data_IF_210683113208
#
_entry.id   IF_210683113208
#
_cell.length_a   1.000
_cell.length_b   1.000
_cell.length_c   1.000
_cell.angle_alpha   90.00
_cell.angle_beta   90.00
_cell.angle_gamma   90.00
#
_symmetry.space_group_name_H-M   'P 1'
#
loop_
_entity.id
_entity.type
_entity.pdbx_description
1 polymer ?
#
# COMPACT_ATOMS: atom_id res chain seq x y z
N UNK A 1 -28.43 12.44 1.68
CA UNK A 1 -27.28 13.30 2.06
C UNK A 1 -26.21 13.02 2.99
N UNK A 2 -26.34 12.15 3.63
CA UNK A 2 -25.49 11.72 4.41
C UNK A 2 -24.08 10.98 3.67
N UNK A 3 -24.74 10.01 2.71
CA UNK A 3 -24.13 8.94 2.48
C UNK A 3 -23.23 9.09 1.40
N UNK A 4 -22.70 10.47 0.65
CA UNK A 4 -22.38 11.26 -0.34
C UNK A 4 -20.86 11.20 -0.11
N UNK A 5 -20.91 12.08 1.52
CA UNK A 5 -19.81 12.44 2.27
C UNK A 5 -19.12 10.85 2.61
N UNK A 6 -19.20 9.84 2.98
CA UNK A 6 -18.06 9.05 3.14
C UNK A 6 -17.13 8.57 2.15
N UNK A 7 -17.83 8.38 0.93
CA UNK A 7 -16.82 7.98 -0.20
C UNK A 7 -15.75 9.27 -0.37
N UNK A 8 -16.36 10.60 -0.59
CA UNK A 8 -15.59 11.60 -0.59
C UNK A 8 -14.48 11.30 0.31
N UNK A 9 -14.79 11.42 1.51
CA UNK A 9 -13.53 10.93 2.72
C UNK A 9 -12.66 10.02 2.30
N UNK A 10 -12.97 8.77 2.15
CA UNK A 10 -12.21 7.47 1.37
C UNK A 10 -11.53 8.58 0.33
N UNK A 11 -11.88 8.79 -0.81
CA UNK A 11 -11.18 9.11 -1.78
C UNK A 11 -10.17 10.20 -1.36
N UNK A 12 -10.72 10.99 -0.34
CA UNK A 12 -9.25 12.14 0.25
C UNK A 12 -8.11 11.26 1.28
N UNK A 13 -8.83 10.11 1.96
CA UNK A 13 -7.78 9.57 2.69
C UNK A 13 -6.74 8.90 1.57
N UNK A 14 -6.91 8.47 0.48
CA UNK A 14 -6.36 7.31 -0.50
C UNK A 14 -5.34 8.73 -1.23
N UNK A 15 -5.57 9.98 -1.35
CA UNK A 15 -4.93 10.72 -1.99
C UNK A 15 -3.57 10.88 -0.45
N UNK A 16 -4.37 11.38 0.44
CA UNK A 16 -3.50 11.93 1.34
C UNK A 16 -2.23 11.09 1.89
N UNK A 17 -2.83 9.38 2.11
CA UNK A 17 -1.89 8.18 1.85
C UNK A 17 -0.73 8.80 0.99
N UNK A 18 -0.86 8.87 -0.18
CA UNK A 18 -0.15 8.77 -1.18
C UNK A 18 0.65 10.01 -0.62
N UNK A 19 0.50 11.08 -0.81
CA UNK A 19 1.36 12.32 -0.35
C UNK A 19 1.64 12.63 1.04
N UNK A 20 1.15 12.10 1.83
CA UNK A 20 2.30 11.39 3.20
C UNK A 20 3.36 10.49 3.06
N UNK A 21 3.07 9.77 2.40
CA UNK A 21 4.07 8.38 1.53
C UNK A 21 4.81 9.47 0.97
N UNK A 22 4.59 9.89 0.27
CA UNK A 22 5.75 10.60 -0.64
C UNK A 22 6.59 11.34 -0.07
N UNK A 23 6.41 12.54 0.48
CA UNK A 23 6.62 13.38 2.09
C UNK A 23 7.42 12.57 2.61
N UNK A 24 7.01 11.55 3.28
CA UNK A 24 8.05 11.01 4.50
C UNK A 24 8.97 10.08 3.37
N UNK A 25 8.56 9.54 2.24
CA UNK A 25 9.98 9.31 1.27
C UNK A 25 11.20 10.06 1.17
N UNK A 26 10.67 11.20 0.79
CA UNK A 26 11.13 12.84 1.17
C UNK A 26 12.66 13.20 1.61
N UNK A 27 11.52 13.05 3.34
CA UNK A 27 12.41 13.63 4.62
C UNK A 27 13.31 11.95 4.92
N UNK A 28 12.92 10.78 4.13
CA UNK A 28 14.09 9.94 4.86
C UNK A 28 15.15 9.73 3.82
N UNK A 29 14.88 10.84 2.73
CA UNK A 29 16.40 10.69 1.78
C UNK A 29 17.06 9.71 1.45
N UNK A 30 18.08 9.61 0.84
CA UNK A 30 18.84 8.42 0.05
C UNK A 30 18.77 7.35 1.31
N UNK A 31 18.24 6.19 1.19
CA UNK A 31 18.55 4.77 2.65
C UNK A 31 19.31 4.40 1.46
N UNK A 32 20.53 3.53 2.85
CA UNK A 32 21.62 2.80 1.99
C UNK A 32 20.84 1.83 1.41
N UNK A 33 21.33 0.65 0.48
CA UNK A 33 21.26 -0.35 -0.33
C UNK A 33 20.74 -1.52 0.50
N UNK A 34 20.41 -2.59 -0.14
CA UNK A 34 20.81 -4.06 1.34
C UNK A 34 21.92 -4.62 1.32
N UNK A 35 22.56 -4.02 0.00
CA UNK A 35 23.84 -5.17 -0.23
C UNK A 35 24.97 -4.16 0.50
N UNK A 36 24.84 -2.86 1.05
CA UNK A 36 25.49 -2.20 1.37
C UNK A 36 26.27 -2.63 2.91
N UNK A 37 27.20 -1.92 3.53
CA UNK A 37 28.50 -2.56 4.54
C UNK A 37 27.66 -2.56 5.26
N UNK A 38 27.75 -3.12 6.73
CA UNK A 38 27.02 -2.52 8.21
C UNK A 38 27.41 -1.10 8.84
N UNK A 39 28.54 -1.06 8.17
CA UNK A 39 28.85 0.34 8.86
C UNK A 39 28.41 0.99 7.62
N UNK A 40 28.19 1.38 6.60
CA UNK A 40 26.76 2.61 6.10
C UNK A 40 25.42 2.62 6.29
N UNK A 41 25.23 1.49 7.01
CA UNK A 41 23.49 0.96 6.87
C UNK A 41 23.40 1.81 8.99
N UNK A 42 24.54 1.24 9.19
CA UNK A 42 24.14 2.31 10.63
C UNK A 42 24.61 3.39 10.94
N UNK A 43 25.79 4.09 10.38
CA UNK A 43 26.10 5.07 9.72
C UNK A 43 24.67 6.17 9.49
N UNK A 44 24.03 5.79 8.48
CA UNK A 44 22.74 6.19 7.57
C UNK A 44 21.91 6.36 9.59
N UNK A 45 21.44 5.10 9.90
CA UNK A 45 20.70 4.86 10.79
C UNK A 45 20.68 6.30 12.46
N UNK A 46 21.74 6.38 12.50
CA UNK A 46 23.03 6.94 13.32
C UNK A 46 22.95 8.81 13.14
N UNK A 47 23.15 8.96 12.00
CA UNK A 47 23.67 10.56 11.68
C UNK A 47 21.69 11.27 10.87
N UNK A 48 21.11 10.09 10.22
CA UNK A 48 19.78 10.79 10.01
C UNK A 48 18.75 10.22 11.22
N UNK A 49 18.53 10.03 12.01
CA UNK A 49 17.75 9.17 13.17
C UNK A 49 16.12 10.25 13.08
N UNK A 50 16.39 11.31 12.93
CA UNK A 50 14.86 12.12 13.16
C UNK A 50 14.37 11.85 11.77
N UNK A 51 15.01 12.50 10.99
CA UNK A 51 14.64 12.28 9.43
C UNK A 51 13.94 10.76 9.13
N UNK A 52 14.87 9.83 9.53
CA UNK A 52 14.30 8.34 9.69
C UNK A 52 12.87 7.91 10.27
N UNK A 53 12.80 8.56 11.26
CA UNK A 53 11.77 8.41 12.52
C UNK A 53 10.36 9.33 12.46
N UNK A 54 10.88 10.59 11.74
CA UNK A 54 9.65 11.69 11.39
C UNK A 54 9.03 10.87 9.73
N UNK A 55 10.16 10.13 8.76
CA UNK A 55 9.52 9.65 7.86
C UNK A 55 8.84 8.30 8.17
N UNK A 56 9.14 7.69 9.06
CA UNK A 56 8.55 6.26 9.50
C UNK A 56 6.99 6.85 10.31
N UNK A 57 7.31 7.66 11.18
CA UNK A 57 5.91 8.04 11.59
C UNK A 57 4.84 9.02 10.49
N UNK A 58 5.16 9.32 9.21
CA UNK A 58 4.53 10.03 8.25
C UNK A 58 4.15 8.99 7.50
N UNK A 59 5.04 7.41 7.09
CA UNK A 59 4.47 6.23 6.68
C UNK A 59 3.26 5.80 7.61
N UNK A 60 3.82 5.42 8.74
CA UNK A 60 2.67 5.21 9.83
C UNK A 60 1.02 5.82 9.24
N UNK A 61 1.06 7.41 9.53
CA UNK A 61 0.06 7.68 9.44
C UNK A 61 -0.76 7.79 7.93
N UNK A 62 0.50 7.33 6.60
CA UNK A 62 -0.13 7.12 5.12
C UNK A 62 -0.99 5.96 5.31
N UNK A 63 -0.21 5.11 5.78
CA UNK A 63 -0.98 3.44 6.31
C UNK A 63 -2.38 3.62 6.79
N UNK A 64 -2.65 4.39 7.66
CA UNK A 64 -3.83 4.44 8.45
C UNK A 64 -4.94 4.85 7.44
N UNK A 65 -4.37 6.03 6.86
CA UNK A 65 -4.89 6.44 5.64
C UNK A 65 -5.28 5.43 4.48
N UNK A 66 -4.46 4.39 4.26
CA UNK A 66 -4.55 3.85 3.02
C UNK A 66 -5.74 2.50 3.46
N UNK A 67 -5.61 2.03 4.74
CA UNK A 67 -6.50 1.54 5.23
C UNK A 67 -7.77 1.95 5.14
N UNK A 68 -8.07 2.92 5.45
CA UNK A 68 -9.26 4.39 5.38
C UNK A 68 -9.81 4.16 4.20
N UNK A 69 -8.73 4.09 3.57
CA UNK A 69 -9.57 3.94 1.42
C UNK A 69 -9.74 2.56 1.21
N UNK A 70 -9.43 1.93 1.62
CA UNK A 70 -9.54 0.43 1.26
C UNK A 70 -10.87 0.24 2.24
N UNK A 71 -11.46 0.53 3.31
CA UNK A 71 -12.79 0.59 3.43
C UNK A 71 -13.51 1.00 2.59
N UNK A 72 -13.22 2.09 2.41
CA UNK A 72 -14.53 3.06 1.54
C UNK A 72 -14.80 2.41 0.57
N UNK A 73 -13.35 1.74 -0.27
CA UNK A 73 -13.62 1.17 -1.73
C UNK A 73 -14.06 -0.21 -1.19
N UNK A 74 -14.06 -0.84 -0.58
CA UNK A 74 -14.69 -2.01 0.04
C UNK A 74 -16.18 -1.76 -0.02
N UNK A 75 -16.84 -1.22 0.79
CA UNK A 75 -17.87 -0.22 1.00
C UNK A 75 -18.06 0.22 -0.61
N UNK A 76 -17.97 0.70 -1.73
CA UNK A 76 -18.20 0.76 -3.22
C UNK A 76 -18.64 -0.65 -3.37
N UNK A 77 -17.90 -1.20 -3.57
CA UNK A 77 -18.31 -2.43 -4.01
C UNK A 77 -18.95 -3.09 -3.56
N UNK A 78 -19.26 -3.53 -1.96
CA UNK A 78 -20.10 -4.21 -1.43
C UNK A 78 -21.55 -3.41 -1.81
N UNK A 79 -21.98 -2.06 -1.64
CA UNK A 79 -22.93 -1.36 -2.11
C UNK A 79 -23.73 -2.15 -3.94
N UNK A 80 -22.87 -2.66 -4.63
CA UNK A 80 -22.81 -2.84 -5.72
C UNK A 80 -23.30 -4.44 -6.01
N UNK A 81 -22.61 -5.02 -5.48
CA UNK A 81 -22.66 -6.82 -5.33
C UNK A 81 -22.66 -6.98 -3.63
N UNK A 82 -24.05 -6.84 -3.41
CA UNK A 82 -24.39 -7.27 -1.49
C UNK A 82 -23.58 -8.66 -1.37
N UNK A 83 -23.71 -10.27 -2.54
CA UNK A 83 -23.75 -11.30 -2.05
C UNK A 83 -22.33 -11.99 -3.04
N UNK A 84 -21.55 -10.82 -3.20
CA UNK A 84 -20.27 -11.42 -3.57
C UNK A 84 -18.70 -10.97 -2.68
N UNK A 85 -17.70 -12.20 -2.90
CA UNK A 85 -17.08 -12.12 -1.57
C UNK A 85 -16.09 -11.27 -2.18
N UNK A 86 -15.64 -10.58 -3.27
CA UNK A 86 -14.98 -9.83 -3.52
C UNK A 86 -14.71 -8.35 -2.96
N UNK A 87 -15.69 -7.91 -2.08
CA UNK A 87 -15.60 -6.50 -1.25
C UNK A 87 -15.21 -7.21 0.17
N UNK A 88 -15.11 -8.24 0.33
CA UNK A 88 -14.63 -8.60 1.88
C UNK A 88 -13.02 -8.81 1.26
N UNK A 89 -12.88 -9.57 0.20
CA UNK A 89 -11.27 -10.09 0.00
C UNK A 89 -10.44 -8.76 -0.14
N UNK A 90 -11.17 -7.44 -0.65
CA UNK A 90 -10.63 -5.84 -1.36
C UNK A 90 -10.22 -5.46 0.31
N UNK A 91 -11.30 -5.89 1.19
CA UNK A 91 -11.46 -5.12 2.98
C UNK A 91 -9.81 -5.96 3.54
N UNK A 92 -10.33 -7.53 3.23
CA UNK A 92 -9.40 -8.10 3.90
C UNK A 92 -7.62 -7.89 3.63
N UNK A 93 -7.91 -7.64 2.15
CA UNK A 93 -6.31 -7.49 1.67
C UNK A 93 -5.81 -6.23 2.16
N UNK A 94 -6.78 -4.89 1.91
CA UNK A 94 -6.13 -3.86 2.84
C UNK A 94 -5.75 -3.61 4.26
N UNK A 95 -6.33 -4.62 5.07
CA UNK A 95 -6.38 -4.74 6.43
C UNK A 95 -4.80 -5.83 6.64
N UNK A 96 -4.50 -6.15 5.57
CA UNK A 96 -3.59 -6.89 6.03
C UNK A 96 -2.13 -6.38 5.30
N UNK A 97 -2.36 -5.66 4.55
CA UNK A 97 -1.25 -4.77 3.56
C UNK A 97 -0.97 -3.76 5.26
N UNK A 98 -1.97 -3.22 5.48
CA UNK A 98 -1.94 -2.27 6.64
C UNK A 98 -1.08 -3.04 7.94
N UNK A 99 -1.77 -4.35 8.33
CA UNK A 99 -0.79 -5.05 9.27
C UNK A 99 0.60 -4.90 8.89
N UNK A 100 1.30 -5.32 8.10
CA UNK A 100 2.38 -5.67 7.42
C UNK A 100 3.31 -4.06 7.43
N UNK A 101 2.26 -3.27 7.08
CA UNK A 101 2.84 -1.95 6.87
C UNK A 101 3.27 -1.55 8.09
N UNK A 102 2.59 -1.24 9.14
CA UNK A 102 2.43 -0.85 10.52
C UNK A 102 3.48 -1.99 11.55
N UNK A 103 4.08 -3.04 11.18
CA UNK A 103 4.77 -3.60 11.84
C UNK A 103 6.21 -3.75 11.49
N UNK A 104 6.26 -3.62 10.26
CA UNK A 104 7.56 -2.76 9.75
C UNK A 104 8.10 -1.82 9.84
N UNK A 105 6.89 -0.83 9.81
CA UNK A 105 7.39 0.91 10.04
C UNK A 105 7.91 0.81 11.78
N UNK A 106 7.16 -0.32 12.45
CA UNK A 106 7.81 -0.18 14.14
C UNK A 106 8.76 -1.14 14.04
N UNK A 107 9.06 -1.95 13.79
CA UNK A 107 10.35 -2.72 13.92
C UNK A 107 11.75 -1.83 13.12
N UNK A 108 11.60 -0.79 12.11
CA UNK A 108 12.50 0.07 11.29
C UNK A 108 12.37 1.04 12.55
N UNK A 109 11.63 1.66 13.12
CA UNK A 109 11.49 2.51 13.86
C UNK A 109 12.56 2.27 15.12
N UNK A 110 12.18 1.01 15.76
CA UNK A 110 12.66 0.45 16.80
C UNK A 110 14.11 0.05 16.59
N UNK A 111 14.60 -0.52 15.45
CA UNK A 111 15.89 -0.50 14.93
C UNK A 111 16.79 0.91 15.75
N UNK A 112 16.30 1.45 14.44
CA UNK A 112 16.59 3.16 14.69
C UNK A 112 16.97 3.73 15.67
N UNK A 113 15.57 3.52 16.84
CA UNK A 113 16.19 3.88 17.95
C UNK A 113 17.20 3.09 18.95
N UNK A 114 17.10 2.07 18.55
CA UNK A 114 18.11 0.86 19.49
C UNK A 114 19.50 1.51 19.17
N UNK A 115 20.06 1.17 17.60
CA UNK A 115 21.24 1.81 17.46
C UNK A 115 21.70 2.62 17.61
N UNK A 116 21.02 4.16 17.99
CA UNK A 116 21.64 4.85 18.41
C UNK A 116 21.54 5.22 19.85
N UNK A 117 20.51 4.31 20.81
CA UNK A 117 20.85 3.98 21.97
C UNK A 117 22.13 3.51 22.78
N UNK A 118 22.30 2.43 21.96
CA UNK A 118 23.37 0.97 22.21
C UNK A 118 24.51 1.25 21.11
N UNK A 119 24.68 1.82 20.86
CA UNK A 119 26.66 1.90 19.95
C UNK A 119 26.72 0.66 20.36
N UNK A 120 26.86 -0.95 20.97
CA UNK A 120 27.17 -1.74 20.84
C UNK A 120 26.62 -3.01 19.41
N UNK A 121 24.88 -2.47 19.15
CA UNK A 121 24.21 -3.06 17.95
C UNK A 121 24.47 -2.65 16.54
N UNK A 122 25.35 -1.73 16.55
CA UNK A 122 25.77 -1.12 15.40
C UNK A 122 26.55 -2.01 14.21
N UNK A 123 27.61 -3.41 14.91
CA UNK A 123 27.97 -4.22 13.52
C UNK A 123 26.97 -4.90 13.25
N UNK A 124 25.93 -5.32 14.05
CA UNK A 124 24.12 -6.05 13.64
C UNK A 124 23.66 -5.38 12.74
N UNK A 125 23.45 -4.32 12.34
CA UNK A 125 22.28 -3.47 11.77
C UNK A 125 21.95 -3.74 10.29
N UNK A 126 23.06 -4.38 9.45
CA UNK A 126 22.82 -5.24 8.16
C UNK A 126 21.54 -6.22 8.47
N UNK A 127 21.89 -7.12 9.31
CA UNK A 127 20.28 -7.61 9.31
C UNK A 127 18.74 -7.89 9.55
N UNK A 128 18.47 -7.05 10.54
CA UNK A 128 17.56 -6.42 10.53
C UNK A 128 16.81 -5.47 9.28
N UNK A 129 17.99 -4.79 9.02
CA UNK A 129 17.58 -3.49 8.20
C UNK A 129 17.29 -4.69 6.59
N UNK A 130 17.85 -5.65 5.99
CA UNK A 130 17.86 -6.95 5.24
C UNK A 130 16.54 -7.29 5.39
N UNK A 131 16.25 -7.64 6.64
CA UNK A 131 15.28 -8.72 6.94
C UNK A 131 14.34 -7.66 6.50
N UNK A 132 13.47 -6.31 6.71
CA UNK A 132 12.44 -5.91 7.16
C UNK A 132 12.46 -5.33 5.02
N UNK A 133 13.68 -4.87 4.60
CA UNK A 133 13.75 -5.09 2.88
C UNK A 133 13.20 -7.15 2.22
N UNK A 134 13.50 -7.53 2.66
CA UNK A 134 12.65 -8.93 2.11
C UNK A 134 11.14 -9.00 2.62
N UNK A 135 10.91 -8.46 4.09
CA UNK A 135 9.35 -8.78 4.13
C UNK A 135 8.39 -7.47 3.28
N UNK A 136 9.11 -6.29 2.89
CA UNK A 136 8.61 -5.16 2.25
C UNK A 136 8.67 -6.06 0.26
N UNK A 137 9.48 -6.81 0.04
CA UNK A 137 9.53 -7.35 -1.40
C UNK A 137 8.43 -8.86 -1.56
N UNK A 138 8.66 -9.35 -0.22
CA UNK A 138 7.14 -10.47 0.43
C UNK A 138 6.05 -10.21 0.39
N UNK A 139 5.96 -8.84 0.72
CA UNK A 139 4.56 -7.96 0.89
C UNK A 139 3.92 -8.28 -0.12
N UNK A 140 4.31 -7.93 -1.51
CA UNK A 140 3.80 -7.94 -3.08
C UNK A 140 2.81 -8.69 -3.32
N UNK A 141 3.45 -9.95 -2.62
CA UNK A 141 2.01 -10.68 -2.89
C UNK A 141 0.35 -10.48 -2.06
N UNK A 142 0.72 -10.02 -0.87
CA UNK A 142 -0.12 -9.31 0.10
C UNK A 142 -1.06 -8.22 -0.31
N UNK A 143 -0.12 -7.33 -1.63
CA UNK A 143 -0.31 -6.23 -2.15
C UNK A 143 -1.42 -6.80 -3.32
N UNK A 144 -0.93 -7.88 -4.03
CA UNK A 144 -1.83 -8.28 -5.07
C UNK A 144 -3.49 -9.12 -4.91
N UNK A 145 -3.49 -9.21 -3.26
CA UNK A 145 -5.23 -9.52 -2.81
C UNK A 145 -5.89 -8.53 -3.40
N UNK A 146 -5.82 -7.26 -2.95
CA UNK A 146 -7.21 -6.23 -2.93
C UNK A 146 -7.16 -5.84 -4.48
N UNK A 147 -5.73 -5.98 -5.20
CA UNK A 147 -6.18 -5.70 -6.37
C UNK A 147 -6.66 -6.37 -7.64
N UNK A 148 -6.46 -7.55 -7.16
CA UNK A 148 -6.90 -8.88 -8.19
C UNK A 148 -8.29 -8.94 -7.50
N UNK A 149 -9.09 -8.58 -6.33
CA UNK A 149 -10.34 -9.03 -6.13
C UNK A 149 -10.69 -7.43 -6.41
N UNK A 150 -10.31 -5.97 -6.57
CA UNK A 150 -10.76 -5.16 -6.85
C UNK A 150 -11.08 -5.20 -8.61
N UNK A 151 -10.23 -6.02 -8.99
CA UNK A 151 -10.49 -5.78 -10.65
C UNK A 151 -11.52 -7.17 -10.79
N UNK A 152 -11.52 -7.94 -9.62
CA UNK A 152 -13.12 -9.05 -10.17
C UNK A 152 -14.72 -8.18 -9.74
N UNK A 153 -14.06 -7.02 -8.61
CA UNK A 153 -15.44 -6.68 -8.64
C UNK A 153 -15.33 -5.70 -9.21
N UNK A 154 -14.47 -4.58 -10.00
CA UNK A 154 -14.54 -3.90 -10.77
C UNK A 154 -15.56 -4.78 -11.96
N UNK A 155 -15.29 -5.78 -12.58
CA UNK A 155 -15.78 -6.80 -13.91
C UNK A 155 -17.23 -6.98 -14.05
N UNK A 156 -17.19 -6.92 -12.23
CA UNK A 156 -18.71 -7.72 -11.75
C UNK A 156 -19.66 -6.60 -11.98
N UNK A 157 -19.45 -5.20 -11.35
CA UNK A 157 -20.39 -4.37 -10.79
C UNK A 157 -20.21 -3.05 -11.75
N UNK A 158 -19.55 -3.36 -12.49
CA UNK A 158 -19.21 -1.97 -13.47
C UNK A 158 -18.82 -0.21 -12.73
N UNK A 159 -18.81 -0.40 -11.12
CA UNK A 159 -18.93 0.45 -10.69
C UNK A 159 -17.58 1.70 -10.82
N UNK A 160 -16.64 1.10 -11.55
CA UNK A 160 -15.90 1.67 -12.22
C UNK A 160 -15.36 1.20 -13.51
N UNK A 161 -14.87 2.29 -14.59
CA UNK A 161 -14.86 1.28 -15.79
C UNK A 161 -13.70 0.74 -16.34
N UNK A 162 -13.99 -0.31 -17.28
CA UNK A 162 -13.66 -1.65 -17.45
C UNK A 162 -12.07 -1.43 -17.05
N UNK A 163 -11.48 -0.23 -18.12
CA UNK A 163 -9.65 0.06 -17.37
C UNK A 163 -9.24 -0.06 -16.49
N UNK A 164 -9.62 0.39 -15.33
CA UNK A 164 -9.71 0.19 -13.70
C UNK A 164 -9.62 -0.88 -13.25
N UNK A 165 -9.99 -1.84 -13.73
CA UNK A 165 -10.30 -3.78 -13.66
C UNK A 165 -8.58 -4.20 -14.14
N UNK A 166 -8.40 -3.43 -15.56
CA UNK A 166 -7.15 -4.18 -15.99
C UNK A 166 -5.70 -3.62 -15.71
N UNK A 167 -5.46 -2.42 -14.98
CA UNK A 167 -4.51 -1.77 -14.77
C UNK A 167 -4.69 -2.29 -12.84
N UNK A 168 -5.51 -2.70 -12.75
CA UNK A 168 -5.76 -3.49 -11.07
C UNK A 168 -5.06 -4.83 -10.93
N UNK A 169 -5.42 -5.28 -12.54
CA UNK A 169 -4.60 -6.84 -12.34
C UNK A 169 -3.19 -6.76 -12.82
N UNK A 170 -3.09 -5.56 -13.86
CA UNK A 170 -1.53 -5.03 -14.20
C UNK A 170 -0.42 -4.89 -12.27
N UNK A 171 -1.00 -4.07 -11.80
CA UNK A 171 -0.84 -4.06 -10.41
C UNK A 171 -0.51 -5.32 -10.10
N UNK A 172 -1.87 -6.19 -9.69
CA UNK A 172 -1.65 -7.27 -9.03
C UNK A 172 -0.47 -8.56 -9.24
N UNK A 173 -0.35 -8.66 -10.23
CA UNK A 173 0.63 -8.97 -11.57
C UNK A 173 2.36 -8.65 -11.28
N UNK A 174 2.49 -7.43 -11.43
CA UNK A 174 3.70 -6.66 -10.99
C UNK A 174 4.04 -7.02 -9.48
N UNK A 175 3.18 -6.97 -8.32
CA UNK A 175 3.71 -7.46 -7.46
C UNK A 175 3.99 -8.24 -6.62
N UNK A 176 3.13 -9.82 -7.50
CA UNK A 176 3.39 -10.98 -7.33
C UNK A 176 4.56 -11.10 -8.16
N UNK A 177 4.93 -10.77 -9.08
CA UNK A 177 6.23 -10.78 -10.27
C UNK A 177 7.64 -10.25 -8.65
N UNK A 178 7.41 -8.94 -8.50
CA UNK A 178 7.97 -8.48 -7.32
C UNK A 178 8.66 -8.93 -6.57
N UNK A 179 7.60 -10.30 -5.78
CA UNK A 179 7.83 -11.24 -4.50
C UNK A 179 9.03 -12.01 -4.83
N UNK A 180 8.90 -12.51 -6.22
CA UNK A 180 10.05 -13.54 -6.59
C UNK A 180 11.45 -13.03 -6.56
N UNK A 181 11.27 -11.94 -6.87
CA UNK A 181 12.93 -10.73 -6.82
C UNK A 181 13.56 -11.03 -5.50
N UNK A 182 13.22 -12.11 -4.34
CA UNK A 182 13.40 -12.26 -2.90
C UNK A 182 14.45 -13.20 -3.21
N UNK A 183 14.91 -13.50 -4.47
CA UNK A 183 16.36 -14.45 -5.06
C UNK A 183 17.11 -13.84 -5.09
N UNK A 184 16.78 -12.52 -5.96
CA UNK A 184 17.87 -11.84 -6.56
C UNK A 184 18.49 -10.93 -6.00
N UNK A 185 19.73 -11.32 -5.53
CA UNK A 185 21.35 -10.19 -4.87
C UNK A 185 21.91 -8.99 -5.65
N UNK A 186 21.14 -9.03 -6.46
CA UNK A 186 22.04 -7.58 -7.53
C UNK A 186 21.09 -7.13 -8.82
N UNK A 187 21.39 -6.13 -9.58
CA UNK A 187 21.18 -5.84 -10.62
C UNK A 187 19.86 -4.70 -10.19
N UNK A 188 19.27 -4.94 -11.48
CA UNK A 188 17.47 -4.16 -11.64
C UNK A 188 16.46 -4.98 -10.92
N UNK A 189 16.70 -5.84 -11.32
CA UNK A 189 15.71 -6.73 -10.99
C UNK A 189 15.92 -6.84 -8.55
N UNK A 190 16.75 -6.88 -8.32
CA UNK A 190 17.27 -7.46 -6.89
C UNK A 190 16.29 -6.31 -6.03
N UNK A 191 15.39 -6.79 -4.92
CA UNK A 191 14.51 -6.07 -4.24
C UNK A 191 15.12 -5.08 -4.09
N UNK A 192 15.87 -4.04 -4.24
CA UNK A 192 16.37 -2.66 -3.97
C UNK A 192 16.80 -2.10 -5.53
N UNK A 193 16.44 -3.08 -6.61
CA UNK A 193 16.33 -2.43 -7.55
C UNK A 193 15.36 -1.58 -8.69
N UNK A 194 15.45 -0.82 -9.44
CA UNK A 194 14.49 -0.04 -9.87
C UNK A 194 13.31 -0.05 -10.43
N UNK A 195 13.72 -1.86 -11.00
CA UNK A 195 12.34 -2.30 -11.83
C UNK A 195 11.37 -3.09 -10.25
N UNK A 196 11.95 -3.41 -8.89
CA UNK A 196 11.21 -4.25 -8.38
C UNK A 196 11.37 -3.29 -7.24
N UNK A 197 11.80 -2.29 -6.45
CA UNK A 197 11.93 -1.58 -5.59
C UNK A 197 10.67 -0.41 -6.16
N UNK A 198 10.82 -0.03 -7.51
CA UNK A 198 10.07 1.42 -7.73
C UNK A 198 8.69 0.86 -8.41
N UNK A 199 8.78 0.22 -9.54
CA UNK A 199 7.89 0.49 -10.44
C UNK A 199 6.03 -0.12 -10.04
N UNK A 200 6.36 -1.40 -9.19
CA UNK A 200 5.04 -1.94 -8.60
C UNK A 200 4.80 -0.51 -7.64
N UNK A 201 5.51 0.02 -6.63
CA UNK A 201 4.58 1.33 -6.02
C UNK A 201 3.96 2.01 -6.87
N UNK A 202 5.15 2.42 -7.53
CA UNK A 202 4.33 3.73 -8.73
C UNK A 202 3.23 3.28 -9.37
N UNK A 203 2.96 2.53 -9.53
CA UNK A 203 1.59 1.99 -10.33
C UNK A 203 0.44 2.20 -9.46
N UNK A 204 0.87 1.23 -8.17
CA UNK A 204 0.34 1.25 -7.40
C UNK A 204 -0.70 2.20 -6.83
N UNK A 205 0.50 3.45 -6.44
CA UNK A 205 0.05 4.81 -6.04
C UNK A 205 -0.91 5.15 -7.16
N UNK A 206 -0.02 4.90 -8.58
CA UNK A 206 -1.27 5.89 -9.65
C UNK A 206 -2.48 5.20 -9.51
N UNK A 207 -2.98 4.02 -9.66
CA UNK A 207 -4.23 2.86 -9.46
C UNK A 207 -5.00 3.94 -8.56
N UNK A 208 -4.10 4.07 -6.96
CA UNK A 208 -5.33 4.21 -5.84
C UNK A 208 -5.70 5.76 -6.13
N UNK A 209 -4.52 6.89 -7.09
CA UNK A 209 -4.88 8.18 -7.15
C UNK A 209 -5.96 8.11 -8.34
N UNK A 210 -6.38 7.48 -8.67
CA UNK A 210 -6.98 7.42 -9.94
C UNK A 210 -8.40 6.71 -9.39
N UNK A 211 -8.70 5.79 -8.57
CA UNK A 211 -9.51 5.27 -7.58
C UNK A 211 -10.57 6.26 -6.81
N UNK A 212 -9.03 6.89 -6.35
CA UNK A 212 -9.87 8.37 -4.91
C UNK A 212 -10.46 9.23 -5.98
N UNK A 213 -9.64 9.36 -6.93
CA UNK A 213 -10.48 10.77 -8.55
C UNK A 213 -11.68 10.24 -8.81
N UNK A 214 -11.96 9.46 -9.08
CA UNK A 214 -13.76 8.29 -8.93
C UNK A 214 -14.41 8.29 -7.77
N UNK A 215 -14.01 7.71 -6.53
CA UNK A 215 -14.56 7.97 -5.15
C UNK A 215 -15.22 9.29 -4.65
N UNK A 216 -14.19 10.73 -5.31
CA UNK A 216 -14.44 11.55 -4.81
C UNK A 216 -15.72 12.43 -5.87
N UNK A 217 -15.47 11.99 -7.19
CA UNK A 217 -16.41 12.53 -8.33
C UNK A 217 -17.88 12.00 -7.96
N UNK A 218 -18.61 11.34 -7.60
CA UNK A 218 -19.50 10.64 -6.81
C UNK A 218 -20.67 10.16 -8.05
N UNK A 219 -19.91 9.44 -9.36
CA UNK A 219 -20.61 8.92 -10.10
C UNK A 219 -21.08 7.29 -10.10
N UNK A 220 -21.52 6.84 -8.85
CA UNK A 220 -21.42 5.62 -8.18
C UNK A 220 -23.33 5.16 -9.03
N UNK A 221 -23.44 4.42 -9.50
CA UNK A 221 -24.82 4.14 -10.21
C UNK A 221 -25.30 4.16 -9.23
N UNK A 222 -26.44 4.67 -8.82
CA UNK A 222 -28.19 4.35 -7.46
C UNK A 222 -28.23 3.40 -8.13
N UNK A 223 -28.26 2.01 -7.32
CA UNK A 223 -29.17 0.98 -7.42
C UNK A 223 -30.70 1.27 -7.76
N UNK A 224 -31.21 1.42 -8.71
CA UNK A 224 -32.66 1.37 -8.88
C UNK A 224 -33.66 0.42 -8.70
N UNK A 225 -33.75 1.22 -6.95
CA UNK A 225 -34.78 0.03 -6.61
C UNK A 225 -35.82 -0.71 -7.69
N UNK A 226 -35.71 -1.82 -7.56
CA UNK A 226 -35.86 -2.37 -8.85
C UNK A 226 -38.36 -2.23 -7.93
N UNK A 227 -38.75 -1.68 -9.22
CA UNK A 227 -40.08 -1.44 -9.13
C UNK A 227 -40.52 -2.89 -8.67
N UNK A 228 -40.59 -3.57 -7.76
CA UNK A 228 -41.38 -4.84 -7.49
C UNK A 228 -42.96 -4.30 -8.39
N UNK A 229 -43.12 -5.30 -9.50
CA UNK A 229 -44.52 -5.48 -9.76
C UNK A 229 -45.47 -6.07 -8.57
N UNK A 230 -46.50 -4.63 -8.75
CA UNK A 230 -47.32 -4.91 -7.47
C UNK A 230 -48.83 -5.82 -8.55
N UNK A 231 -48.49 -7.15 -8.01
CA UNK A 231 -49.53 -8.16 -7.91
C UNK A 231 -50.68 -7.60 -7.43
N UNK A 232 -51.52 -7.46 -8.34
CA UNK A 232 -52.84 -7.30 -7.64
C UNK A 232 -53.72 -8.26 -8.14
#
# INVERSE_FOLDING_TARGET
MKESHEFRWGGLAGIGALVLAFIGRLVMGNAPRIGESTTTIAGYLSQYRAQVLMGALLYAIATALFLWFGVALATAFRRADESGDAPALVLAGYILISVIGFVGLSVFAGMTYAMTAHRALLPIAAGPYTALAVMGTISGIAVAVPFGASAVAIMRTHVFPVWMAWFALLVAALNVLAAFAVGITGGVLAPDGLLVGYLPGVLTGLWVLAASGLLIREHLPIPTAGTRPVMG
#
